data_IF_545120267883
#
_entry.id   IF_545120267883
#
_cell.length_a   1.000
_cell.length_b   1.000
_cell.length_c   1.000
_cell.angle_alpha   90.00
_cell.angle_beta   90.00
_cell.angle_gamma   90.00
#
_symmetry.space_group_name_H-M   'P 1'
#
loop_
_entity.id
_entity.type
_entity.pdbx_description
1 polymer ?
#
# COMPACT_ATOMS: atom_id res chain seq x y z
N UNK A 1 -15.48 38.42 -79.68
CA UNK A 1 -14.24 38.50 -78.61
C UNK A 1 -14.64 38.13 -77.39
N UNK A 2 -14.46 36.90 -76.23
CA UNK A 2 -14.20 36.57 -75.12
C UNK A 2 -15.44 36.86 -74.31
N UNK A 3 -16.03 36.45 -73.65
CA UNK A 3 -15.89 35.48 -72.68
C UNK A 3 -16.85 34.44 -72.01
N UNK A 4 -16.14 33.10 -72.02
CA UNK A 4 -16.91 32.13 -71.55
C UNK A 4 -16.99 32.13 -70.46
N UNK A 5 -18.00 32.42 -68.93
CA UNK A 5 -17.82 32.36 -67.57
C UNK A 5 -18.01 30.72 -67.27
N UNK A 6 -17.19 29.95 -67.40
CA UNK A 6 -16.98 28.22 -66.52
C UNK A 6 -17.40 28.65 -65.07
N UNK A 7 -18.68 28.00 -65.08
CA UNK A 7 -18.92 28.15 -63.35
C UNK A 7 -18.21 26.57 -62.64
N UNK A 8 -17.22 26.09 -62.62
CA UNK A 8 -16.85 25.81 -61.26
C UNK A 8 -17.36 25.37 -59.99
N UNK A 9 -18.53 24.63 -60.05
CA UNK A 9 -19.28 23.79 -59.06
C UNK A 9 -18.04 23.02 -58.49
N UNK A 10 -17.41 23.73 -57.21
CA UNK A 10 -16.75 22.67 -56.10
C UNK A 10 -17.75 21.67 -55.44
N UNK A 11 -17.81 20.55 -55.82
CA UNK A 11 -18.30 19.45 -55.02
C UNK A 11 -17.47 19.21 -53.92
N UNK A 12 -17.77 19.75 -52.90
CA UNK A 12 -17.15 19.43 -51.41
C UNK A 12 -17.68 18.14 -51.38
N UNK A 13 -17.69 16.78 -51.66
CA UNK A 13 -17.68 15.43 -51.27
C UNK A 13 -17.00 15.36 -49.50
N UNK A 14 -18.09 15.71 -49.32
CA UNK A 14 -17.65 15.42 -47.37
C UNK A 14 -17.68 13.53 -47.29
N UNK A 15 -16.56 13.22 -47.15
CA UNK A 15 -15.70 12.01 -46.43
C UNK A 15 -16.14 11.85 -45.37
N UNK A 16 -17.28 11.12 -45.28
CA UNK A 16 -17.46 10.74 -43.85
C UNK A 16 -16.97 9.47 -44.05
N UNK A 17 -15.48 9.51 -43.16
CA UNK A 17 -14.79 8.50 -42.95
C UNK A 17 -15.48 8.15 -41.29
N UNK A 18 -16.22 6.88 -41.70
CA UNK A 18 -16.74 6.04 -40.71
C UNK A 18 -15.44 5.36 -39.93
N UNK A 19 -14.71 6.22 -38.83
CA UNK A 19 -13.75 5.72 -38.16
C UNK A 19 -14.04 4.66 -37.47
N UNK A 20 -14.16 3.72 -37.54
CA UNK A 20 -14.25 2.25 -36.61
C UNK A 20 -13.18 2.76 -35.32
N UNK A 21 -13.61 3.25 -33.83
CA UNK A 21 -12.91 3.19 -33.12
C UNK A 21 -13.01 1.77 -32.49
N UNK A 22 -11.96 1.65 -32.47
CA UNK A 22 -11.98 0.43 -31.34
C UNK A 22 -12.16 1.02 -29.82
N UNK A 23 -12.76 0.21 -29.90
CA UNK A 23 -13.12 -0.13 -28.00
C UNK A 23 -12.17 0.14 -26.85
N UNK A 24 -12.24 1.04 -25.98
CA UNK A 24 -10.88 0.69 -25.01
C UNK A 24 -10.74 -0.43 -24.79
N UNK A 25 -9.78 -0.98 -23.61
CA UNK A 25 -9.62 -2.57 -23.18
C UNK A 25 -8.95 -2.24 -22.21
N UNK A 26 -9.69 -3.60 -21.51
CA UNK A 26 -9.40 -3.66 -20.09
C UNK A 26 -8.12 -4.65 -20.17
N UNK A 27 -7.11 -4.76 -19.72
CA UNK A 27 -6.01 -5.58 -19.59
C UNK A 27 -5.34 -5.78 -18.47
N UNK A 28 -5.04 -6.88 -18.24
CA UNK A 28 -4.20 -7.25 -17.02
C UNK A 28 -2.90 -8.29 -17.49
N UNK A 29 -1.75 -7.67 -16.60
CA UNK A 29 -0.40 -8.76 -17.16
C UNK A 29 -0.88 -9.73 -16.83
N UNK A 30 0.00 -10.85 -16.88
CA UNK A 30 -0.32 -12.53 -16.98
C UNK A 30 0.46 -12.68 -15.20
N UNK A 31 0.55 -13.06 -14.46
CA UNK A 31 0.86 -13.53 -13.11
C UNK A 31 0.86 -15.20 -13.06
N UNK A 32 2.34 -15.55 -12.64
CA UNK A 32 2.69 -16.76 -12.27
C UNK A 32 3.24 -16.62 -10.84
N UNK A 33 2.86 -17.65 -10.06
CA UNK A 33 2.64 -17.77 -8.64
C UNK A 33 3.03 -19.04 -8.33
N UNK A 34 3.66 -19.32 -7.09
CA UNK A 34 3.57 -20.86 -6.42
C UNK A 34 2.46 -20.94 -5.38
N UNK A 35 2.40 -21.96 -5.29
CA UNK A 35 1.06 -22.87 -4.12
C UNK A 35 1.73 -22.02 -3.02
N UNK A 36 -0.16 -21.46 -2.43
CA UNK A 36 0.33 -20.75 -0.99
C UNK A 36 0.95 -19.38 -1.44
N UNK A 37 1.42 -18.97 -2.50
CA UNK A 37 1.94 -17.49 -2.44
C UNK A 37 0.81 -16.81 -2.23
N UNK A 38 0.91 -15.53 -2.31
CA UNK A 38 0.49 -14.05 -2.98
C UNK A 38 0.70 -13.21 -4.07
N UNK A 39 0.55 -12.59 -4.76
CA UNK A 39 0.45 -11.81 -5.86
C UNK A 39 -0.64 -10.55 -6.06
N UNK A 40 0.04 -9.63 -6.68
CA UNK A 40 -0.97 -8.65 -7.67
C UNK A 40 -1.54 -8.74 -8.74
N UNK A 41 -2.51 -8.28 -9.28
CA UNK A 41 -2.80 -7.47 -10.74
C UNK A 41 -3.48 -6.62 -10.89
N UNK A 42 -2.79 -5.88 -11.77
CA UNK A 42 -3.82 -4.30 -11.87
C UNK A 42 -4.38 -4.47 -12.84
N UNK A 43 -6.08 -3.99 -13.11
CA UNK A 43 -7.09 -3.72 -14.26
C UNK A 43 -6.45 -2.26 -15.06
N UNK A 44 -5.70 -2.66 -16.38
CA UNK A 44 -5.45 -1.47 -16.69
C UNK A 44 -6.22 -1.13 -17.79
N UNK A 45 -7.03 -0.23 -17.70
CA UNK A 45 -7.71 0.49 -19.42
C UNK A 45 -6.55 1.16 -20.49
N UNK A 46 -6.49 0.70 -21.21
CA UNK A 46 -5.74 1.10 -22.34
C UNK A 46 -5.61 2.78 -22.89
N UNK A 47 -6.79 3.42 -23.03
CA UNK A 47 -7.17 4.55 -23.41
C UNK A 47 -8.45 5.20 -22.88
N UNK A 48 -8.69 6.25 -22.81
CA UNK A 48 -9.75 6.98 -22.44
C UNK A 48 -9.53 8.63 -23.51
N UNK A 49 -9.76 8.50 -24.53
CA UNK A 49 -10.10 9.38 -25.69
C UNK A 49 -11.06 10.88 -25.33
N UNK A 50 -12.09 10.48 -23.80
CA UNK A 50 -12.87 11.67 -23.67
C UNK A 50 -12.83 11.67 -22.22
N UNK A 51 -11.64 10.92 -21.46
CA UNK A 51 -11.69 10.94 -19.66
C UNK A 51 -12.39 9.87 -19.57
N UNK A 52 -12.45 10.13 -18.03
CA UNK A 52 -13.24 8.75 -17.30
C UNK A 52 -13.88 9.48 -16.21
N UNK A 53 -15.35 10.09 -15.57
CA UNK A 53 -15.67 10.52 -14.35
C UNK A 53 -16.21 8.92 -13.52
N UNK A 54 -16.04 8.21 -13.91
CA UNK A 54 -16.23 6.58 -13.20
C UNK A 54 -16.61 5.56 -13.69
N UNK A 55 -16.51 4.20 -12.61
CA UNK A 55 -16.65 3.00 -13.48
C UNK A 55 -17.48 2.08 -12.46
N UNK A 56 -18.01 1.02 -12.96
CA UNK A 56 -18.92 0.00 -11.91
C UNK A 56 -18.41 -1.39 -12.95
N UNK A 57 -17.84 -2.03 -12.17
CA UNK A 57 -17.64 -3.81 -12.56
C UNK A 57 -17.61 -4.78 -11.07
N UNK A 58 -18.07 -6.14 -11.77
CA UNK A 58 -17.35 -7.25 -11.08
C UNK A 58 -16.42 -7.61 -11.25
N UNK A 59 -15.40 -8.38 -10.43
CA UNK A 59 -14.24 -9.37 -10.57
C UNK A 59 -14.35 -10.06 -9.67
N UNK A 60 -13.71 -11.49 -10.17
CA UNK A 60 -13.84 -12.70 -9.67
C UNK A 60 -12.99 -13.69 -10.43
N UNK A 61 -11.98 -14.53 -9.65
CA UNK A 61 -11.67 -15.90 -10.02
C UNK A 61 -12.70 -16.64 -10.98
N UNK A 62 -12.15 -17.29 -12.14
CA UNK A 62 -12.65 -18.52 -12.53
C UNK A 62 -12.71 -19.83 -11.87
N UNK A 63 -11.90 -19.46 -11.20
CA UNK A 63 -11.35 -21.08 -10.61
C UNK A 63 -10.72 -20.43 -8.86
N UNK A 64 -11.30 -19.97 -7.67
CA UNK A 64 -10.98 -19.97 -6.97
C UNK A 64 -10.45 -20.41 -5.72
N UNK A 65 -10.28 -22.20 -6.27
CA UNK A 65 -9.85 -23.34 -5.32
C UNK A 65 -7.88 -23.24 -5.86
N UNK A 66 -7.73 -22.46 -7.62
CA UNK A 66 -6.63 -22.11 -7.89
C UNK A 66 -6.32 -20.76 -7.25
N UNK A 67 -6.93 -20.04 -7.63
CA UNK A 67 -6.72 -18.71 -6.76
C UNK A 67 -8.01 -17.36 -6.21
N UNK A 68 -7.87 -17.11 -5.16
CA UNK A 68 -8.71 -16.09 -5.21
C UNK A 68 -8.29 -14.86 -4.70
N UNK A 69 -9.13 -13.74 -5.26
CA UNK A 69 -9.06 -11.94 -4.75
C UNK A 69 -9.55 -12.29 -3.34
N UNK A 70 -8.02 -11.65 -2.72
CA UNK A 70 -8.40 -11.35 -1.04
C UNK A 70 -8.14 -9.80 -0.76
N UNK A 71 -8.31 -8.46 -1.74
CA UNK A 71 -8.49 -7.56 -1.64
C UNK A 71 -8.50 -6.91 -3.24
N UNK A 72 -9.30 -5.96 -3.38
CA UNK A 72 -8.73 -4.40 -3.64
C UNK A 72 -8.58 -3.54 -3.61
N UNK A 73 -7.13 -2.45 -4.47
CA UNK A 73 -7.55 -1.12 -4.26
C UNK A 73 -7.46 -0.18 -4.61
N UNK A 74 -7.47 0.88 -5.00
CA UNK A 74 -7.70 2.26 -5.99
C UNK A 74 -6.53 2.60 -6.23
N UNK A 75 -6.57 3.45 -7.38
CA UNK A 75 -5.82 4.60 -7.60
C UNK A 75 -5.99 6.01 -7.03
N UNK A 76 -4.67 7.16 -6.75
CA UNK A 76 -5.33 8.07 -6.13
C UNK A 76 -6.43 9.08 -7.19
N UNK A 77 -6.24 8.50 -8.15
CA UNK A 77 -7.53 9.04 -8.96
C UNK A 77 -9.29 9.11 -8.77
N UNK A 78 -9.13 7.78 -7.99
CA UNK A 78 -10.29 7.10 -7.82
C UNK A 78 -10.68 7.38 -6.13
N UNK A 79 -10.36 8.50 -5.73
CA UNK A 79 -10.69 8.74 -4.16
C UNK A 79 -11.80 8.58 -3.62
N UNK A 80 -12.90 8.37 -4.46
CA UNK A 80 -14.11 8.30 -4.03
C UNK A 80 -14.63 6.52 -4.84
N UNK A 81 -13.99 5.62 -3.89
CA UNK A 81 -14.41 3.90 -4.40
C UNK A 81 -14.62 3.20 -3.21
N UNK A 82 -15.01 2.23 -3.72
CA UNK A 82 -15.62 1.18 -3.29
C UNK A 82 -15.38 -0.35 -3.43
N UNK A 83 -14.98 -1.01 -2.96
CA UNK A 83 -14.75 -2.56 -3.02
C UNK A 83 -16.04 -3.81 -2.29
N UNK A 84 -16.88 -4.03 -2.95
CA UNK A 84 -17.73 -4.60 -1.46
C UNK A 84 -17.02 -6.23 -1.78
N UNK A 85 -16.64 -6.73 -1.20
CA UNK A 85 -16.89 -8.48 -1.38
C UNK A 85 -18.15 -9.12 -0.96
N UNK A 86 -18.26 -9.94 -1.99
CA UNK A 86 -19.57 -10.82 -2.46
C UNK A 86 -19.28 -11.95 -1.88
N UNK A 87 -20.13 -12.82 -2.16
CA UNK A 87 -20.04 -15.12 -1.89
C UNK A 87 -19.24 -15.00 -3.09
N UNK A 88 -18.28 -16.10 -2.88
CA UNK A 88 -17.57 -16.77 -3.62
C UNK A 88 -16.36 -15.94 -4.15
N UNK A 89 -15.73 -15.20 -3.67
CA UNK A 89 -14.45 -14.36 -3.92
C UNK A 89 -14.60 -13.49 -5.06
N UNK A 90 -16.19 -13.08 -4.93
CA UNK A 90 -16.80 -11.86 -6.51
C UNK A 90 -16.28 -10.87 -5.35
N UNK A 91 -15.95 -9.91 -6.21
CA UNK A 91 -15.70 -8.53 -5.77
C UNK A 91 -16.62 -7.53 -6.75
N UNK A 92 -17.30 -6.49 -6.01
CA UNK A 92 -17.86 -5.53 -7.03
C UNK A 92 -17.32 -4.11 -6.92
N UNK A 93 -16.80 -3.80 -7.58
CA UNK A 93 -16.08 -2.51 -7.73
C UNK A 93 -17.05 -1.52 -8.33
N UNK A 94 -16.85 0.27 -7.71
CA UNK A 94 -16.97 1.37 -8.06
C UNK A 94 -15.82 2.34 -7.73
N UNK A 95 -15.63 3.22 -8.89
CA UNK A 95 -14.66 4.42 -8.46
C UNK A 95 -15.81 5.81 -8.97
N UNK A 96 -15.50 7.00 -9.03
CA UNK A 96 -15.97 8.21 -9.44
C UNK A 96 -14.52 8.96 -9.79
N UNK A 97 -14.61 9.41 -10.23
CA UNK A 97 -13.17 10.70 -10.61
C UNK A 97 -13.27 12.50 -10.23
N UNK A 98 -13.69 12.37 -8.91
CA UNK A 98 -14.53 13.47 -8.46
C UNK A 98 -13.43 14.83 -8.91
N UNK A 99 -12.14 14.54 -8.92
CA UNK A 99 -11.63 15.38 -9.25
C UNK A 99 -10.80 15.70 -10.28
N UNK A 100 -11.35 14.82 -11.92
CA UNK A 100 -10.84 15.02 -13.02
C UNK A 100 -9.33 14.61 -13.28
N UNK A 101 -9.19 13.55 -12.43
CA UNK A 101 -7.64 13.05 -12.66
C UNK A 101 -7.41 11.88 -13.80
N UNK A 102 -8.60 11.65 -13.96
CA UNK A 102 -8.52 11.26 -15.78
C UNK A 102 -9.02 11.92 -16.98
N UNK A 103 -8.22 12.74 -17.06
CA UNK A 103 -8.88 13.81 -18.25
C UNK A 103 -8.72 13.12 -19.99
N UNK A 104 -9.42 13.41 -21.09
CA UNK A 104 -9.43 13.23 -21.96
C UNK A 104 -8.09 13.39 -22.66
N UNK A 105 -7.59 12.21 -23.28
CA UNK A 105 -6.71 11.66 -24.01
C UNK A 105 -5.52 10.71 -22.98
N UNK A 106 -6.11 10.70 -21.84
CA UNK A 106 -5.25 10.11 -20.76
C UNK A 106 -5.20 8.24 -21.35
N UNK A 107 -3.75 7.24 -21.22
CA UNK A 107 -3.73 6.51 -21.50
C UNK A 107 -2.83 5.29 -20.33
N UNK A 108 -3.45 4.23 -20.80
CA UNK A 108 -2.37 3.17 -19.36
C UNK A 108 -3.28 3.30 -18.14
N UNK A 109 -4.35 3.71 -17.50
CA UNK A 109 -5.43 4.35 -16.70
C UNK A 109 -5.44 2.93 -15.90
N UNK A 110 -4.46 2.84 -14.60
CA UNK A 110 -5.24 1.44 -13.65
C UNK A 110 -6.31 2.07 -12.89
N UNK A 111 -7.61 0.96 -13.07
CA UNK A 111 -8.67 1.35 -12.29
C UNK A 111 -8.84 0.72 -11.27
N UNK A 112 -8.25 -0.84 -10.80
CA UNK A 112 -7.94 -1.23 -9.09
C UNK A 112 -6.72 -1.98 -9.76
N UNK A 113 -6.23 -2.38 -8.71
CA UNK A 113 -5.46 -3.66 -8.03
C UNK A 113 -6.18 -4.60 -7.48
N UNK A 114 -5.68 -5.75 -7.64
CA UNK A 114 -6.19 -7.08 -6.88
C UNK A 114 -5.00 -7.69 -6.52
N UNK A 115 -5.23 -7.82 -5.60
CA UNK A 115 -4.36 -8.75 -4.13
C UNK A 115 -4.83 -10.52 -4.32
N UNK A 116 -4.42 -11.07 -4.82
CA UNK A 116 -4.79 -12.53 -5.38
C UNK A 116 -3.51 -13.61 -4.20
N UNK A 117 -4.63 -14.52 -3.52
CA UNK A 117 -3.53 -15.52 -3.04
C UNK A 117 -4.15 -17.18 -3.61
N UNK A 118 -2.97 -17.50 -3.99
CA UNK A 118 -2.59 -18.85 -4.44
C UNK A 118 -3.02 -20.16 -3.61
N UNK A 119 -4.11 -21.12 -4.01
CA UNK A 119 -4.22 -22.23 -2.98
C UNK A 119 -3.57 -23.22 -3.88
N UNK A 120 -4.12 -23.18 -4.49
CA UNK A 120 -3.54 -24.73 -5.17
C UNK A 120 -3.09 -24.90 -6.44
N UNK A 121 -2.34 -25.50 -7.19
CA UNK A 121 -1.88 -25.70 -8.44
C UNK A 121 -3.02 -25.36 -10.03
N UNK A 122 -2.40 -25.07 -10.70
CA UNK A 122 -3.47 -24.85 -11.84
C UNK A 122 -3.30 -23.38 -12.53
N UNK A 123 -4.18 -23.41 -13.43
CA UNK A 123 -4.57 -22.06 -14.09
C UNK A 123 -6.04 -21.49 -13.77
N UNK A 124 -5.96 -20.14 -13.98
CA UNK A 124 -6.90 -19.62 -13.15
C UNK A 124 -7.24 -18.24 -14.22
N UNK A 125 -8.11 -17.38 -14.13
CA UNK A 125 -7.97 -16.12 -14.79
C UNK A 125 -9.27 -15.63 -13.82
N UNK A 126 -8.57 -14.35 -13.85
CA UNK A 126 -9.56 -13.22 -13.55
C UNK A 126 -10.60 -12.69 -14.23
N UNK A 127 -11.64 -12.93 -14.62
CA UNK A 127 -13.37 -12.44 -15.33
C UNK A 127 -13.70 -11.17 -14.60
N UNK A 128 -13.79 -10.06 -15.41
CA UNK A 128 -14.51 -8.85 -15.45
C UNK A 128 -16.26 -8.90 -16.01
N UNK A 129 -17.18 -8.89 -15.21
CA UNK A 129 -18.77 -9.00 -15.16
C UNK A 129 -19.07 -7.59 -14.88
N UNK A 130 -20.51 -7.06 -15.77
CA UNK A 130 -20.59 -5.90 -15.37
C UNK A 130 -20.32 -4.70 -15.57
N UNK A 131 -19.16 -4.35 -16.63
CA UNK A 131 -18.80 -3.66 -16.78
C UNK A 131 -19.32 -2.00 -17.53
N UNK A 132 -19.19 -1.26 -16.43
CA UNK A 132 -19.50 0.49 -17.44
C UNK A 132 -18.70 1.31 -16.82
N UNK A 133 -18.28 1.86 -17.58
CA UNK A 133 -17.23 3.16 -17.63
C UNK A 133 -17.81 4.28 -18.58
N UNK A 134 -18.14 5.39 -17.65
CA UNK A 134 -18.95 6.66 -17.78
C UNK A 134 -17.38 7.78 -18.11
N UNK A 135 -17.31 8.44 -19.46
CA UNK A 135 -16.49 9.56 -20.08
C UNK A 135 -16.94 10.78 -18.97
N UNK A 136 -15.70 12.13 -18.91
CA UNK A 136 -16.36 12.94 -18.42
C UNK A 136 -17.87 13.89 -18.69
N UNK A 137 -18.25 13.49 -19.79
CA UNK A 137 -19.65 14.20 -19.96
C UNK A 137 -20.84 13.53 -19.82
N UNK A 138 -20.19 12.11 -18.84
CA UNK A 138 -21.23 11.03 -18.22
C UNK A 138 -21.70 10.08 -19.37
N UNK A 139 -21.00 10.37 -20.82
CA UNK A 139 -21.17 9.48 -21.79
C UNK A 139 -20.61 7.47 -21.29
N UNK A 140 -21.37 6.58 -21.63
CA UNK A 140 -20.61 5.32 -21.53
C UNK A 140 -19.42 4.86 -22.84
N UNK A 141 -18.31 4.90 -21.90
CA UNK A 141 -17.32 4.17 -23.06
C UNK A 141 -17.35 2.89 -23.23
N UNK A 142 -17.03 2.57 -24.38
CA UNK A 142 -16.99 1.15 -25.34
C UNK A 142 -16.17 0.68 -24.30
N UNK A 143 -15.99 -0.42 -23.63
CA UNK A 143 -15.09 -1.11 -23.57
C UNK A 143 -15.03 -2.61 -22.97
N UNK A 144 -13.91 -3.41 -23.86
CA UNK A 144 -14.30 -4.55 -23.42
C UNK A 144 -12.95 -5.55 -22.12
N UNK A 145 -12.73 -6.38 -21.59
CA UNK A 145 -12.31 -6.87 -20.86
C UNK A 145 -11.23 -8.23 -21.49
N UNK A 146 -10.09 -7.92 -21.54
CA UNK A 146 -9.19 -9.57 -21.45
C UNK A 146 -8.85 -9.93 -20.59
N UNK A 147 -9.16 -11.80 -20.79
CA UNK A 147 -9.10 -11.93 -18.61
C UNK A 147 -7.85 -12.21 -18.64
N UNK A 148 -7.53 -11.56 -17.53
CA UNK A 148 -6.48 -11.64 -16.70
C UNK A 148 -5.35 -13.40 -16.63
N UNK A 149 -4.83 -13.95 -16.80
CA UNK A 149 -4.46 -15.19 -17.23
C UNK A 149 -3.52 -15.27 -15.47
N UNK A 150 -3.64 -16.29 -14.91
CA UNK A 150 -3.02 -16.52 -13.56
C UNK A 150 -2.23 -18.42 -13.58
N UNK A 151 -1.39 -18.16 -13.62
CA UNK A 151 -0.43 -19.87 -13.31
C UNK A 151 0.00 -20.27 -12.27
N UNK A 152 -0.05 -20.86 -11.26
CA UNK A 152 0.12 -21.44 -10.17
C UNK A 152 0.80 -22.55 -10.73
N UNK A 153 2.13 -22.54 -10.47
CA UNK A 153 3.30 -23.42 -11.05
C UNK A 153 2.66 -25.23 -10.30
N UNK A 154 3.46 -25.98 -10.63
CA UNK A 154 3.28 -27.48 -9.94
C UNK A 154 4.65 -27.40 -8.97
N UNK A 155 4.40 -27.85 -7.86
CA UNK A 155 5.31 -27.65 -6.70
C UNK A 155 6.19 -28.76 -7.08
N UNK A 156 7.43 -28.75 -7.83
CA UNK A 156 8.37 -29.75 -7.48
C UNK A 156 8.97 -29.50 -6.06
N UNK A 157 7.90 -30.85 -5.38
CA UNK A 157 8.76 -31.46 -4.25
C UNK A 157 10.23 -32.03 -4.21
N UNK A 158 10.74 -30.55 -4.92
CA UNK A 158 12.66 -31.00 -4.83
C UNK A 158 13.15 -30.84 -3.03
N UNK A 159 13.39 -31.89 -2.50
CA UNK A 159 14.00 -31.56 -0.68
C UNK A 159 14.67 -30.03 -1.13
N UNK A 160 14.19 -29.35 -0.51
CA UNK A 160 15.27 -27.93 -0.27
C UNK A 160 16.48 -28.79 0.71
N UNK A 161 17.39 -28.27 -0.12
CA UNK A 161 18.77 -28.62 0.66
C UNK A 161 18.67 -27.71 1.62
N UNK A 162 18.47 -28.51 3.24
CA UNK A 162 18.30 -27.42 4.36
C UNK A 162 18.43 -26.53 4.72
N UNK A 163 17.48 -25.29 4.52
CA UNK A 163 18.42 -24.03 5.32
C UNK A 163 19.43 -24.25 5.84
N UNK A 164 20.58 -23.95 5.38
CA UNK A 164 21.34 -23.45 6.10
C UNK A 164 21.15 -22.64 7.37
N UNK A 165 21.33 -23.30 8.39
CA UNK A 165 20.44 -23.12 9.77
C UNK A 165 20.54 -21.62 10.11
N UNK A 166 19.32 -21.06 9.54
CA UNK A 166 19.20 -19.10 9.80
C UNK A 166 18.09 -19.82 11.03
N UNK A 167 18.27 -18.74 11.74
CA UNK A 167 17.30 -19.25 13.38
C UNK A 167 16.14 -19.08 12.64
N UNK A 168 14.75 -19.88 13.25
CA UNK A 168 13.87 -20.20 12.51
C UNK A 168 12.94 -18.70 13.27
N UNK A 169 12.14 -18.30 12.58
CA UNK A 169 11.31 -17.04 12.46
C UNK A 169 10.50 -17.57 14.05
N UNK A 170 10.64 -15.99 14.76
CA UNK A 170 10.14 -15.72 15.83
C UNK A 170 8.46 -15.50 15.79
N UNK A 171 7.43 -15.42 16.65
CA UNK A 171 6.41 -15.15 16.88
C UNK A 171 6.76 -13.97 17.95
N UNK A 172 6.61 -12.44 17.75
CA UNK A 172 5.95 -11.50 18.54
C UNK A 172 4.21 -10.70 18.41
N UNK A 173 4.13 -10.03 19.14
CA UNK A 173 2.89 -9.22 19.38
C UNK A 173 3.06 -7.60 19.61
N UNK A 174 2.35 -7.03 18.71
CA UNK A 174 2.16 -5.77 19.20
C UNK A 174 1.30 -5.53 20.13
N UNK A 175 1.29 -5.13 20.90
CA UNK A 175 -0.21 -4.67 21.71
C UNK A 175 -0.77 -3.12 21.87
N UNK A 176 -1.68 -3.11 21.19
CA UNK A 176 -2.13 -1.38 20.68
C UNK A 176 -3.07 -1.61 21.77
N UNK A 177 -3.59 0.01 22.49
CA UNK A 177 -4.30 0.13 23.19
C UNK A 177 -5.38 1.22 22.48
N UNK A 178 -6.96 0.74 23.20
CA UNK A 178 -7.94 2.19 22.61
C UNK A 178 -7.32 3.61 22.60
N UNK A 179 -7.68 4.10 21.73
CA UNK A 179 -6.84 5.61 21.45
C UNK A 179 -5.82 5.59 20.16
N UNK A 180 -4.87 6.65 20.39
CA UNK A 180 -3.76 6.79 19.72
C UNK A 180 -2.37 5.79 20.24
N UNK A 181 -1.73 5.09 19.47
CA UNK A 181 -0.34 4.19 19.97
C UNK A 181 0.66 5.09 19.30
N UNK A 182 1.71 5.30 19.83
CA UNK A 182 3.25 5.65 18.94
C UNK A 182 3.57 4.29 19.15
N UNK A 183 4.04 3.68 18.35
CA UNK A 183 4.72 2.47 18.16
C UNK A 183 5.86 2.57 17.35
N UNK A 184 6.88 1.43 17.58
CA UNK A 184 8.00 1.60 16.57
C UNK A 184 8.09 -0.34 16.37
N UNK A 185 8.80 -0.13 15.02
CA UNK A 185 8.93 -1.76 14.85
C UNK A 185 10.53 -1.74 15.16
N UNK A 186 10.88 -2.46 16.58
CA UNK A 186 12.22 -2.46 16.89
C UNK A 186 13.18 -3.61 15.85
N UNK A 187 12.75 -4.79 15.20
CA UNK A 187 12.83 -5.96 14.91
C UNK A 187 12.75 -6.03 13.52
N UNK A 188 13.46 -6.66 12.74
CA UNK A 188 13.46 -7.16 11.08
C UNK A 188 11.97 -8.14 11.02
N UNK A 189 10.84 -7.06 9.98
CA UNK A 189 9.71 -8.57 10.12
C UNK A 189 10.25 -9.68 9.08
N UNK A 190 9.85 -10.97 9.04
CA UNK A 190 9.53 -11.60 8.61
C UNK A 190 9.28 -11.62 6.58
N UNK A 191 9.70 -12.28 5.67
CA UNK A 191 8.84 -12.20 4.38
C UNK A 191 7.31 -12.44 4.86
N UNK A 192 6.72 -11.13 4.12
CA UNK A 192 5.47 -11.67 4.62
C UNK A 192 4.38 -10.33 5.53
N UNK A 193 5.25 -9.80 6.37
CA UNK A 193 4.88 -8.92 7.50
C UNK A 193 5.87 -7.76 7.69
N UNK A 194 6.68 -7.13 6.31
CA UNK A 194 7.24 -5.69 6.50
C UNK A 194 6.33 -4.75 5.78
N UNK A 195 5.26 -5.00 6.03
CA UNK A 195 4.50 -3.43 5.64
C UNK A 195 3.27 -3.24 6.27
N UNK A 196 2.74 -2.32 6.29
CA UNK A 196 1.33 -2.21 7.23
C UNK A 196 0.17 -2.64 7.38
N UNK A 197 0.11 -3.27 6.07
CA UNK A 197 -0.68 -4.14 6.04
C UNK A 197 -1.12 -5.54 7.30
N UNK A 198 0.21 -5.48 8.02
CA UNK A 198 -0.24 -6.27 9.54
C UNK A 198 -1.54 -5.54 10.40
N UNK A 199 -1.60 -4.11 9.56
CA UNK A 199 -2.94 -3.29 10.45
C UNK A 199 -3.59 -3.46 10.40
N UNK A 200 -3.96 -4.16 8.79
CA UNK A 200 -5.35 -3.90 8.12
C UNK A 200 -6.15 -4.36 8.63
N UNK A 201 -6.84 -4.64 10.15
CA UNK A 201 -7.79 -5.51 10.87
C UNK A 201 -8.21 -4.45 11.76
N UNK A 202 -7.12 -3.49 12.21
CA UNK A 202 -7.63 -2.45 12.94
C UNK A 202 -8.68 -1.98 13.00
N UNK A 203 -9.60 -1.73 13.95
CA UNK A 203 -10.65 -0.67 13.86
C UNK A 203 -10.01 0.79 14.30
N UNK A 204 -9.46 1.43 12.67
CA UNK A 204 -8.72 3.17 13.02
C UNK A 204 -9.64 4.20 13.55
N UNK A 205 -11.11 3.90 13.46
CA UNK A 205 -12.33 4.99 13.47
C UNK A 205 -12.15 6.03 13.04
N UNK A 206 -11.66 5.91 11.80
CA UNK A 206 -11.34 6.44 10.59
C UNK A 206 -10.34 7.50 10.39
N UNK A 207 -9.14 7.17 11.53
CA UNK A 207 -7.80 7.95 11.42
C UNK A 207 -7.04 6.99 10.19
N UNK A 208 -5.88 7.96 9.85
CA UNK A 208 -4.49 7.19 9.16
C UNK A 208 -3.95 7.28 9.83
N UNK A 209 -2.94 6.01 9.75
CA UNK A 209 -1.66 5.34 10.58
C UNK A 209 -0.46 6.43 9.69
N UNK A 210 0.31 6.87 10.81
CA UNK A 210 1.02 8.48 10.33
C UNK A 210 2.27 8.10 10.81
N UNK A 211 3.65 8.28 9.85
CA UNK A 211 4.69 8.89 10.60
C UNK A 211 5.19 9.89 10.33
N UNK A 212 6.55 10.27 10.56
CA UNK A 212 7.06 11.78 10.33
C UNK A 212 8.65 11.94 9.90
N UNK A 213 8.85 12.62 8.60
CA UNK A 213 9.98 12.84 8.24
C UNK A 213 10.39 14.18 8.09
N UNK A 214 11.78 14.77 7.08
CA UNK A 214 12.42 15.91 6.76
C UNK A 214 11.15 16.68 6.21
N UNK A 215 10.00 16.51 5.73
CA UNK A 215 9.28 16.58 4.80
C UNK A 215 7.87 17.60 5.82
N UNK A 216 7.95 16.40 6.73
CA UNK A 216 6.54 16.68 7.78
C UNK A 216 5.86 15.14 7.71
N UNK A 217 4.63 15.28 8.21
CA UNK A 217 3.72 14.67 8.70
C UNK A 217 3.35 13.59 7.14
N UNK A 218 3.80 12.19 7.31
CA UNK A 218 3.46 11.17 6.18
C UNK A 218 2.32 10.59 6.19
N UNK A 219 1.50 10.26 5.58
CA UNK A 219 0.18 9.10 5.65
C UNK A 219 0.74 7.78 5.18
N UNK A 220 0.70 6.68 6.12
CA UNK A 220 1.21 5.47 6.10
C UNK A 220 -0.33 4.45 5.34
N UNK A 221 0.26 4.23 4.13
CA UNK A 221 -0.57 3.27 3.28
C UNK A 221 0.04 1.64 3.52
N UNK A 222 -0.96 0.99 3.27
CA UNK A 222 -0.78 -0.60 3.41
C UNK A 222 0.32 -1.29 2.73
N UNK A 223 0.47 -0.71 1.91
CA UNK A 223 2.33 -1.29 1.16
C UNK A 223 3.22 -0.07 1.61
N UNK A 224 3.35 0.24 2.61
CA UNK A 224 4.59 1.23 2.92
C UNK A 224 5.28 0.43 3.82
N UNK A 225 6.39 -0.07 3.83
CA UNK A 225 7.37 -1.12 4.70
C UNK A 225 7.78 -0.55 5.45
N UNK A 226 6.81 -1.05 7.06
CA UNK A 226 7.40 -0.71 7.89
C UNK A 226 8.84 -0.71 8.54
N UNK A 227 9.87 -0.04 8.72
CA UNK A 227 11.28 0.40 8.18
C UNK A 227 11.77 0.44 10.24
N UNK A 228 12.45 -0.06 10.70
CA UNK A 228 12.79 -0.80 12.41
C UNK A 228 13.62 0.87 12.80
N UNK A 229 13.24 0.95 14.06
CA UNK A 229 13.66 1.94 14.57
C UNK A 229 12.32 3.21 14.46
N UNK A 230 11.41 2.68 13.67
CA UNK A 230 10.91 4.24 12.53
C UNK A 230 9.49 4.08 13.90
N UNK A 231 9.45 5.20 13.93
CA UNK A 231 7.75 5.62 14.98
C UNK A 231 7.03 5.79 13.90
N UNK A 232 5.50 5.23 14.16
CA UNK A 232 4.48 5.43 13.21
C UNK A 232 3.46 5.46 14.67
N UNK A 233 2.13 6.37 13.92
CA UNK A 233 1.27 6.52 14.94
C UNK A 233 -0.50 5.80 14.44
N UNK A 234 -0.30 4.67 15.37
CA UNK A 234 -1.77 4.36 14.39
C UNK A 234 -3.17 4.74 16.08
N UNK A 235 -4.11 4.43 15.02
CA UNK A 235 -5.34 4.99 16.41
C UNK A 235 -6.06 3.59 16.25
N UNK A 236 -6.46 3.40 17.57
CA UNK A 236 -7.87 2.06 17.79
C UNK A 236 -8.52 2.04 18.51
N UNK A 237 -10.23 1.74 17.65
CA UNK A 237 -10.34 2.39 18.64
C UNK A 237 -10.97 0.86 19.85
N UNK A 238 -10.70 -0.24 19.60
CA UNK A 238 -10.71 -1.61 20.88
C UNK A 238 -8.99 -1.63 20.53
N UNK A 239 -9.11 -2.52 22.19
CA UNK A 239 -7.58 -3.21 22.09
C UNK A 239 -7.47 -4.21 21.13
N UNK A 240 -6.21 -4.51 20.32
CA UNK A 240 -6.12 -5.48 19.54
C UNK A 240 -4.53 -5.94 19.87
N UNK A 241 -4.45 -7.20 19.48
CA UNK A 241 -2.68 -7.61 19.29
C UNK A 241 -2.85 -8.04 18.31
N UNK A 242 -1.20 -7.26 17.82
CA UNK A 242 -0.97 -7.52 15.87
C UNK A 242 0.17 -8.53 16.10
N UNK A 243 -0.19 -9.40 15.48
CA UNK A 243 1.24 -10.37 15.35
C UNK A 243 2.08 -10.43 14.05
N UNK A 244 3.36 -10.42 14.43
CA UNK A 244 4.21 -10.04 14.05
C UNK A 244 5.50 -10.73 13.46
N UNK A 245 5.85 -11.73 12.82
CA UNK A 245 6.46 -12.49 12.77
C UNK A 245 7.95 -11.84 12.40
N UNK A 246 9.41 -12.60 12.79
CA UNK A 246 10.28 -12.00 12.89
C UNK A 246 11.14 -12.44 12.69
N UNK A 247 12.25 -12.40 11.84
CA UNK A 247 13.66 -12.76 11.22
C UNK A 247 15.08 -12.27 11.92
N UNK A 248 15.92 -12.77 11.74
CA UNK A 248 17.20 -12.66 12.28
C UNK A 248 17.96 -11.86 10.98
N UNK A 249 18.66 -10.55 11.14
CA UNK A 249 19.47 -9.77 10.36
C UNK A 249 20.12 -8.94 10.62
N UNK A 250 20.50 -8.15 9.48
CA UNK A 250 21.29 -6.97 10.14
C UNK A 250 19.93 -5.70 10.01
N UNK A 251 20.41 -5.18 11.16
CA UNK A 251 19.28 -3.81 10.68
C UNK A 251 20.57 -2.77 10.83
N UNK A 252 19.65 -1.38 9.67
CA UNK A 252 20.86 -0.58 9.43
C UNK A 252 20.39 0.38 10.26
N UNK A 253 21.75 1.38 10.18
CA UNK A 253 21.61 2.29 11.20
C UNK A 253 20.88 3.64 10.64
N UNK A 254 19.76 4.52 11.54
CA UNK A 254 18.59 5.31 11.11
C UNK A 254 19.17 6.43 11.24
N UNK A 255 18.90 7.47 10.04
CA UNK A 255 19.43 8.69 9.94
C UNK A 255 18.42 9.68 10.96
N UNK A 256 18.76 10.55 11.33
CA UNK A 256 18.47 11.63 12.59
C UNK A 256 18.18 13.16 11.64
N UNK A 257 17.66 13.80 11.20
CA UNK A 257 17.46 15.23 10.70
C UNK A 257 17.84 16.27 11.81
N UNK A 258 18.23 17.45 11.59
CA UNK A 258 18.27 18.10 12.50
C UNK A 258 16.92 18.68 12.98
N UNK A 259 16.26 19.11 14.25
CA UNK A 259 15.24 19.20 14.82
C UNK A 259 14.29 18.27 15.08
N UNK A 260 13.14 17.98 15.24
CA UNK A 260 12.14 16.69 15.50
C UNK A 260 11.89 15.71 14.51
N UNK A 261 12.60 14.35 14.98
CA UNK A 261 12.24 13.13 14.70
C UNK A 261 11.35 12.12 15.05
N UNK A 262 10.70 11.17 14.30
CA UNK A 262 10.12 9.99 14.91
C UNK A 262 11.41 8.49 14.86
N UNK A 263 11.27 7.85 15.65
CA UNK A 263 12.42 6.97 16.19
C UNK A 263 11.76 5.90 17.22
N UNK A 264 12.64 5.00 17.38
CA UNK A 264 12.24 3.91 18.25
C UNK A 264 13.66 3.21 18.16
N UNK A 265 13.88 2.20 19.35
CA UNK A 265 14.74 0.94 19.50
C UNK A 265 14.74 -0.10 18.91
N UNK A 266 15.55 -0.57 18.62
CA UNK A 266 16.30 -2.20 18.27
C UNK A 266 15.91 -3.26 19.77
N UNK A 267 15.93 -4.09 19.52
CA UNK A 267 15.43 -5.22 20.40
C UNK A 267 14.28 -5.61 20.86
N UNK A 268 14.12 -6.53 22.01
CA UNK A 268 12.76 -7.02 22.57
C UNK A 268 13.13 -6.44 24.00
N UNK A 269 14.21 -5.78 24.40
CA UNK A 269 13.86 -5.69 25.76
C UNK A 269 14.15 -4.16 26.48
N UNK A 270 13.53 -3.56 27.28
CA UNK A 270 13.67 -2.34 27.85
C UNK A 270 15.12 -1.74 27.75
N UNK A 271 15.45 -0.23 28.22
CA UNK A 271 16.51 0.32 27.86
C UNK A 271 16.65 1.70 27.96
N UNK A 272 17.59 1.87 28.92
CA UNK A 272 17.79 3.45 29.18
C UNK A 272 18.23 4.42 28.18
N UNK A 273 17.86 5.83 27.54
CA UNK A 273 17.91 6.53 26.58
C UNK A 273 19.18 6.58 26.38
N UNK A 274 20.25 6.82 27.41
CA UNK A 274 21.64 7.04 27.01
C UNK A 274 22.55 5.55 26.51
N UNK A 275 22.00 4.74 26.71
CA UNK A 275 22.84 3.46 26.60
C UNK A 275 21.76 3.36 24.88
N UNK A 276 20.38 3.78 24.75
CA UNK A 276 19.92 3.36 23.32
C UNK A 276 19.82 4.25 21.85
N UNK A 277 20.76 5.35 22.40
CA UNK A 277 20.93 6.46 21.90
C UNK A 277 22.44 6.83 21.86
N UNK A 278 23.48 6.27 22.52
CA UNK A 278 24.72 6.16 22.47
C UNK A 278 25.49 6.60 21.25
N UNK A 279 24.80 6.35 19.70
CA UNK A 279 25.11 6.81 18.92
C UNK A 279 25.10 8.08 18.69
N UNK A 280 24.31 8.77 19.09
CA UNK A 280 24.40 10.30 18.94
C UNK A 280 24.94 10.86 19.58
N UNK A 281 26.18 12.06 19.13
CA UNK A 281 27.00 13.39 19.70
C UNK A 281 25.77 13.95 20.54
N UNK A 282 24.67 14.56 19.78
CA UNK A 282 23.72 15.56 20.50
C UNK A 282 22.61 15.05 20.38
N UNK A 283 22.02 15.23 21.26
CA UNK A 283 19.89 15.22 21.54
C UNK A 283 19.80 15.58 22.87
N UNK A 284 18.71 16.39 22.69
CA UNK A 284 17.76 17.71 23.43
C UNK A 284 16.68 17.35 24.20
N UNK A 285 15.61 17.05 23.45
CA UNK A 285 14.57 16.24 24.10
C UNK A 285 14.19 14.72 23.78
N UNK A 286 13.77 14.39 23.94
CA UNK A 286 13.15 12.88 24.13
C UNK A 286 11.34 13.00 25.04
N UNK A 287 10.87 12.57 24.50
CA UNK A 287 9.29 12.42 24.75
C UNK A 287 8.47 11.21 24.08
N UNK A 288 8.14 10.41 24.72
CA UNK A 288 7.26 9.27 24.87
C UNK A 288 5.81 9.11 24.85
N UNK A 289 4.86 8.60 24.56
CA UNK A 289 3.44 8.35 23.99
C UNK A 289 3.20 7.44 25.26
N UNK A 290 2.15 7.75 26.33
CA UNK A 290 2.08 6.61 27.03
C UNK A 290 0.09 6.31 26.09
N UNK A 291 0.10 5.35 25.41
CA UNK A 291 -0.94 4.87 24.40
C UNK A 291 -2.41 4.56 25.61
N UNK A 292 -1.96 3.77 27.16
CA UNK A 292 -2.78 3.53 28.20
C UNK A 292 -3.59 4.64 28.91
N UNK A 293 -2.79 5.80 28.87
CA UNK A 293 -3.02 7.08 29.87
C UNK A 293 -3.65 8.16 28.80
N UNK A 294 -3.12 7.87 27.34
CA UNK A 294 -3.61 8.72 26.14
C UNK A 294 -3.11 9.93 26.26
N UNK A 295 -1.64 10.22 26.86
CA UNK A 295 -0.79 11.37 27.38
C UNK A 295 0.71 10.83 26.57
N UNK A 296 1.24 11.96 26.70
CA UNK A 296 2.95 12.46 26.26
C UNK A 296 3.56 11.88 27.77
N UNK A 297 4.50 11.40 28.19
CA UNK A 297 5.46 11.45 28.96
C UNK A 297 6.22 12.43 29.31
N UNK A 298 6.80 13.12 30.53
CA UNK A 298 7.20 14.01 30.41
C UNK A 298 8.49 13.79 30.10
N UNK A 299 9.28 15.32 29.22
CA UNK A 299 10.29 15.49 28.79
C UNK A 299 11.91 14.60 29.49
N UNK A 300 12.21 13.77 28.24
CA UNK A 300 13.93 13.35 28.91
C UNK A 300 14.86 14.47 28.45
N UNK A 301 15.73 14.72 29.12
CA UNK A 301 16.72 15.53 28.69
C UNK A 301 18.32 14.62 29.18
N UNK A 302 18.95 14.77 28.02
CA UNK A 302 20.12 14.33 27.76
C UNK A 302 21.01 13.74 29.71
N UNK A 303 21.15 14.76 29.96
CA UNK A 303 21.81 15.12 30.94
C UNK A 303 20.77 15.26 32.59
N UNK A 304 19.36 14.54 32.32
CA UNK A 304 18.60 14.83 33.81
C UNK A 304 18.84 13.32 34.60
N UNK A 305 18.24 13.60 35.23
CA UNK A 305 18.60 12.08 36.49
C UNK A 305 16.95 11.93 36.06
N UNK A 306 16.40 11.16 35.08
CA UNK A 306 15.07 10.96 34.63
C UNK A 306 15.33 9.24 34.78
N UNK A 307 14.04 8.27 35.95
CA UNK A 307 14.66 7.07 35.06
C UNK A 307 13.83 6.83 34.65
N UNK A 308 14.14 7.15 33.11
CA UNK A 308 13.04 6.98 31.71
C UNK A 308 13.38 5.76 30.83
N UNK A 309 12.56 5.22 30.47
CA UNK A 309 12.92 3.71 30.52
C UNK A 309 12.31 3.66 28.38
N UNK A 310 13.21 3.51 27.84
CA UNK A 310 12.38 3.10 26.23
C UNK A 310 11.99 1.40 26.27
N UNK A 311 10.87 1.51 25.73
CA UNK A 311 10.15 0.13 25.62
C UNK A 311 10.61 -0.12 23.87
N UNK A 312 10.83 -1.06 23.50
CA UNK A 312 11.10 -1.26 21.86
C UNK A 312 9.76 -1.58 21.34
N UNK A 313 8.61 -1.14 21.62
CA UNK A 313 7.49 -1.31 20.89
C UNK A 313 7.08 0.16 20.94
N UNK A 314 7.06 0.89 21.54
CA UNK A 314 6.92 2.20 21.64
C UNK A 314 8.06 3.02 20.78
N UNK A 315 7.52 4.17 19.62
CA UNK A 315 7.53 5.43 19.45
C UNK A 315 8.55 6.13 20.09
N UNK A 316 8.99 7.26 20.36
CA UNK A 316 9.37 8.66 20.74
C UNK A 316 9.39 9.31 19.57
N UNK A 317 9.07 10.73 20.02
CA UNK A 317 9.65 11.83 19.75
C UNK A 317 11.31 11.91 20.51
N UNK A 318 12.43 12.49 19.23
CA UNK A 318 13.65 13.02 19.80
C UNK A 318 13.96 14.92 18.93
N UNK A 319 14.37 15.07 19.74
CA UNK A 319 14.99 16.28 19.38
C UNK A 319 16.67 16.73 18.89
N UNK A 320 17.07 16.72 17.81
CA UNK A 320 18.45 16.64 17.80
C UNK A 320 18.81 18.65 17.07
N UNK A 321 19.96 18.65 17.76
CA UNK A 321 20.57 19.72 17.33
C UNK A 321 21.22 20.24 15.97
N UNK A 322 21.84 18.82 15.39
CA UNK A 322 22.64 18.44 14.37
C UNK A 322 21.95 17.14 14.27
N UNK A 323 22.48 16.64 12.82
CA UNK A 323 22.53 15.47 11.92
C UNK A 323 23.32 14.13 12.60
N UNK A 324 22.57 13.04 13.19
CA UNK A 324 22.99 12.34 13.94
C UNK A 324 22.55 10.51 13.60
N UNK A 325 22.87 9.78 13.51
CA UNK A 325 22.36 8.08 13.46
C UNK A 325 22.53 7.63 14.90
N UNK A 326 21.17 6.98 14.74
CA UNK A 326 21.17 5.81 15.92
C UNK A 326 21.47 4.40 15.64
N UNK A 327 22.53 4.00 16.23
CA UNK A 327 22.77 2.17 15.95
C UNK A 327 21.76 1.51 16.48
N UNK A 328 22.10 0.12 15.47
CA UNK A 328 21.35 -1.23 16.61
C UNK A 328 22.08 -1.15 17.53
N UNK A 329 21.53 -1.64 18.74
CA UNK A 329 21.72 -2.15 19.55
C UNK A 329 21.34 -3.05 19.87
N UNK A 330 22.25 -4.49 20.02
CA UNK A 330 21.90 -5.51 20.11
C UNK A 330 21.35 -5.96 21.61
#
# INVERSE_FOLDING_TARGET
>A
MKYRIICIVLLFAAVFMITLTSGAVISMAPVTLNPGSSGTTSLILDTAPTGISGYQMKVSSDNPTVVSITNVTFPQWASLSEAVPGEAGVYALRAIDLNSGVEAGASSITLATLSLQASGEGNAKITIQNLIIDDDAGSQVQAESTQGSITVGSGDTTPTPAPTSGPAPRDIQINLKPGWNLINIPVLPSPGFETAEIFKNVQSGGHSMLTYDKTGWVTIGKEHILSPMTGYWVYTTTPVMIPLKIQEGVIESKFLAPGWNLAGITGTTERAPESALSGLSTWTYLVTFDSSSQQYRDATMKDAQSQSVLNPFEGFWIYVDSPGTISPVA
#
